data_IF_245371591374
#
_entry.id   IF_245371591374
#
_cell.length_a   1.000
_cell.length_b   1.000
_cell.length_c   1.000
_cell.angle_alpha   90.00
_cell.angle_beta   90.00
_cell.angle_gamma   90.00
#
_symmetry.space_group_name_H-M   'P 1'
#
loop_
_entity.id
_entity.type
_entity.pdbx_description
1 polymer ?
#
# COMPACT_ATOMS: atom_id res chain seq x y z
N UNK A 1 -46.58 -11.24 -1.76
CA UNK A 1 -45.32 -11.81 -0.60
C UNK A 1 -44.26 -10.87 -0.61
N UNK A 2 -43.66 -10.46 -2.20
CA UNK A 2 -42.18 -9.67 -2.20
C UNK A 2 -42.30 -8.18 -1.90
N UNK A 3 -43.50 -7.75 -2.06
CA UNK A 3 -43.69 -5.97 -1.86
C UNK A 3 -43.64 -5.93 -0.07
N UNK A 4 -44.38 -7.25 0.56
CA UNK A 4 -44.60 -6.50 1.68
C UNK A 4 -43.35 -7.69 2.76
N UNK A 5 -41.97 -7.69 2.44
CA UNK A 5 -41.00 -8.14 2.74
C UNK A 5 -39.85 -7.25 2.63
N UNK A 6 -40.23 -6.57 1.23
CA UNK A 6 -39.57 -5.32 1.40
C UNK A 6 -39.37 -4.17 1.95
N UNK A 7 -41.14 -3.70 2.24
CA UNK A 7 -41.26 -2.56 3.31
C UNK A 7 -41.01 -2.77 4.44
N UNK A 8 -40.78 -4.00 4.90
CA UNK A 8 -40.52 -4.73 6.60
C UNK A 8 -38.72 -4.51 6.47
N UNK A 9 -38.20 -4.77 5.29
CA UNK A 9 -36.64 -4.72 5.38
C UNK A 9 -36.28 -2.85 5.41
N UNK A 10 -37.02 -2.34 5.00
CA UNK A 10 -36.73 -1.35 4.46
C UNK A 10 -37.19 -0.17 6.10
N UNK A 11 -38.01 -0.61 6.81
CA UNK A 11 -38.47 -0.42 8.40
C UNK A 11 -37.37 -0.73 9.09
N UNK A 12 -36.64 -2.15 8.64
CA UNK A 12 -35.15 -2.50 9.87
C UNK A 12 -33.68 -1.96 9.45
N UNK A 13 -34.12 -0.95 8.64
CA UNK A 13 -33.16 0.18 7.84
C UNK A 13 -33.45 1.65 8.57
N UNK A 14 -34.65 1.59 9.12
CA UNK A 14 -35.37 2.59 9.30
C UNK A 14 -34.81 2.85 10.91
N UNK A 15 -34.68 1.71 11.98
CA UNK A 15 -35.02 1.44 13.21
C UNK A 15 -33.50 1.64 13.76
N UNK A 16 -33.28 2.57 13.61
CA UNK A 16 -31.65 3.08 13.99
C UNK A 16 -31.16 2.90 15.55
N UNK A 17 -30.75 1.72 15.98
CA UNK A 17 -29.92 1.44 17.01
C UNK A 17 -29.01 2.15 16.94
N UNK A 18 -28.64 2.78 18.16
CA UNK A 18 -27.12 4.20 18.15
C UNK A 18 -26.07 3.25 17.93
N UNK A 19 -25.39 3.73 16.71
CA UNK A 19 -23.53 3.01 16.27
C UNK A 19 -23.48 3.27 17.29
N UNK A 20 -22.40 2.64 17.88
CA UNK A 20 -21.46 3.11 18.49
C UNK A 20 -20.42 4.49 17.81
N UNK A 21 -20.20 5.39 18.85
CA UNK A 21 -19.79 6.30 18.13
C UNK A 21 -18.70 6.36 17.42
N UNK A 22 -18.80 6.68 15.95
CA UNK A 22 -17.94 6.66 15.24
C UNK A 22 -16.52 7.28 15.77
N UNK A 23 -15.32 6.74 15.83
CA UNK A 23 -14.14 7.24 16.22
C UNK A 23 -13.56 8.35 14.77
N UNK A 24 -13.42 9.63 15.51
CA UNK A 24 -13.16 10.52 14.74
C UNK A 24 -11.96 10.38 13.92
N UNK A 25 -11.76 9.07 13.16
CA UNK A 25 -10.16 9.30 12.30
C UNK A 25 -10.54 9.11 11.15
N UNK A 26 -10.63 10.52 9.92
CA UNK A 26 -10.78 10.86 8.72
C UNK A 26 -9.44 9.65 8.39
N UNK A 27 -8.58 8.97 9.33
CA UNK A 27 -7.70 7.73 8.29
C UNK A 27 -8.15 6.13 8.46
N UNK A 28 -9.00 5.86 7.58
CA UNK A 28 -9.36 4.53 7.38
C UNK A 28 -7.92 3.46 7.52
N UNK A 29 -8.26 2.31 7.48
CA UNK A 29 -7.08 1.37 7.16
C UNK A 29 -7.79 0.26 6.75
N UNK A 30 -8.02 0.26 5.33
CA UNK A 30 -7.81 -0.72 4.29
C UNK A 30 -7.55 -1.32 3.73
N UNK A 31 -8.01 -2.76 3.56
CA UNK A 31 -7.40 -3.96 3.45
C UNK A 31 -6.40 -3.92 1.50
N UNK A 32 -5.80 -4.52 1.08
CA UNK A 32 -5.30 -4.61 -0.04
C UNK A 32 -6.64 -5.39 -0.65
N UNK A 33 -6.91 -5.47 -2.15
CA UNK A 33 -7.94 -6.01 -2.75
C UNK A 33 -7.94 -7.42 -2.72
N UNK A 34 -6.73 -7.97 -2.65
CA UNK A 34 -6.37 -9.51 -2.46
C UNK A 34 -6.69 -9.36 -0.99
N UNK A 35 -5.96 -8.66 -0.05
CA UNK A 35 -6.83 -9.36 1.31
C UNK A 35 -8.01 -9.12 1.57
N UNK A 36 -8.52 -8.11 0.84
CA UNK A 36 -10.44 -7.65 1.23
C UNK A 36 -10.88 -9.12 0.44
N UNK A 37 -10.45 -9.66 -0.89
CA UNK A 37 -10.67 -10.82 -1.44
C UNK A 37 -10.46 -12.51 -0.47
N UNK A 38 -9.73 -12.59 -0.27
CA UNK A 38 -8.95 -13.10 0.66
C UNK A 38 -9.49 -13.24 2.18
N UNK A 39 -9.87 -12.12 2.53
CA UNK A 39 -10.78 -12.47 4.50
C UNK A 39 -12.35 -11.93 3.77
N UNK A 40 -12.88 -12.30 2.46
CA UNK A 40 -14.12 -11.55 2.26
C UNK A 40 -14.92 -13.05 3.08
N UNK A 41 -15.95 -12.90 3.65
CA UNK A 41 -16.84 -13.69 3.48
C UNK A 41 -17.86 -14.18 2.42
N UNK A 42 -18.07 -13.38 1.72
CA UNK A 42 -19.12 -13.60 0.60
C UNK A 42 -18.54 -12.15 -0.16
N UNK A 43 -18.25 -12.88 -1.64
CA UNK A 43 -18.28 -12.02 -2.66
C UNK A 43 -19.63 -12.26 -3.91
N UNK A 44 -19.83 -11.06 -4.41
CA UNK A 44 -21.31 -11.39 -4.54
C UNK A 44 -21.28 -10.21 -6.33
N UNK A 45 -22.44 -10.61 -7.57
CA UNK A 45 -22.61 -9.65 -8.11
C UNK A 45 -23.84 -9.24 -7.57
N UNK A 46 -24.30 -7.71 -7.35
CA UNK A 46 -25.93 -7.95 -6.74
C UNK A 46 -26.43 -6.45 -7.42
N UNK A 47 -27.52 -6.48 -7.06
CA UNK A 47 -28.25 -4.91 -7.83
C UNK A 47 -29.18 -4.66 -6.80
N UNK A 48 -29.18 -3.16 -6.61
CA UNK A 48 -29.46 -2.43 -5.58
C UNK A 48 -31.10 -2.27 -6.18
N UNK A 49 -31.39 -3.10 -5.15
CA UNK A 49 -33.06 -2.94 -4.70
C UNK A 49 -33.54 -1.83 -4.09
N UNK A 50 -33.20 -1.47 -2.95
CA UNK A 50 -33.54 -0.25 -2.44
C UNK A 50 -32.39 0.91 -1.93
N UNK A 51 -32.26 2.32 -1.84
CA UNK A 51 -31.21 2.82 -1.26
C UNK A 51 -31.82 3.66 -0.25
N UNK A 52 -30.56 4.14 0.78
CA UNK A 52 -31.06 4.72 2.03
C UNK A 52 -29.85 5.62 2.38
N UNK A 53 -29.73 6.53 3.12
CA UNK A 53 -29.20 7.52 3.70
C UNK A 53 -27.67 6.76 4.15
N UNK A 54 -27.57 5.51 4.71
CA UNK A 54 -26.59 5.10 5.19
C UNK A 54 -25.86 3.87 4.42
N UNK A 55 -26.80 3.36 3.64
CA UNK A 55 -27.13 1.87 3.17
C UNK A 55 -27.53 1.82 2.38
N UNK A 56 -27.95 0.23 1.51
CA UNK A 56 -29.15 -0.36 0.56
C UNK A 56 -28.76 -1.78 0.59
N UNK A 57 -29.99 -2.23 0.43
CA UNK A 57 -29.97 -3.45 0.11
C UNK A 57 -30.43 -3.93 -1.28
N UNK A 58 -29.41 -5.05 -1.24
CA UNK A 58 -28.79 -5.09 -2.58
C UNK A 58 -29.34 -6.94 -2.86
N UNK A 59 -29.95 -6.96 -4.14
CA UNK A 59 -30.59 -8.62 -4.80
C UNK A 59 -29.66 -8.99 -5.04
N UNK A 60 -29.25 -10.36 -4.49
CA UNK A 60 -27.71 -11.09 -4.63
C UNK A 60 -28.46 -11.84 -6.35
N UNK A 61 -27.48 -11.48 -7.20
CA UNK A 61 -27.40 -11.46 -8.57
C UNK A 61 -26.46 -13.17 -8.87
N UNK A 62 -25.57 -13.51 -8.36
CA UNK A 62 -24.83 -14.06 -8.54
C UNK A 62 -23.73 -14.40 -7.34
N UNK A 63 -23.73 -15.43 -7.04
CA UNK A 63 -22.10 -16.13 -5.52
C UNK A 63 -21.46 -16.01 -6.33
N UNK A 64 -19.97 -15.49 -6.05
CA UNK A 64 -18.51 -15.88 -6.45
C UNK A 64 -17.89 -16.51 -5.60
N UNK A 65 -18.02 -15.93 -4.38
CA UNK A 65 -17.16 -16.57 -2.91
C UNK A 65 -18.30 -16.98 -2.04
N UNK A 66 -18.13 -17.55 -1.41
CA UNK A 66 -18.38 -17.89 0.08
C UNK A 66 -19.96 -18.59 0.08
N UNK A 67 -21.12 -18.83 0.91
CA UNK A 67 -22.30 -20.53 0.89
C UNK A 67 -23.25 -18.96 -0.13
N UNK A 68 -23.70 -20.08 -1.13
CA UNK A 68 -24.78 -19.86 -1.99
C UNK A 68 -25.79 -18.85 -1.78
N UNK A 69 -26.21 -17.82 -1.89
CA UNK A 69 -26.86 -16.55 -1.66
C UNK A 69 -27.85 -15.81 -3.03
N UNK A 70 -27.66 -16.94 -4.14
CA UNK A 70 -28.43 -16.01 -5.37
C UNK A 70 -29.58 -15.89 -5.21
N UNK A 71 -30.56 -14.65 -5.59
CA UNK A 71 -31.77 -14.39 -5.27
C UNK A 71 -32.32 -13.60 -3.69
N UNK A 72 -31.37 -13.96 -2.79
CA UNK A 72 -31.35 -13.27 -1.35
C UNK A 72 -31.44 -11.97 -1.86
N UNK A 73 -31.53 -11.25 -0.79
CA UNK A 73 -31.48 -10.02 -0.08
C UNK A 73 -30.95 -9.57 0.66
N UNK A 74 -29.44 -8.44 0.68
CA UNK A 74 -28.62 -8.84 1.72
C UNK A 74 -28.55 -6.97 2.08
N UNK A 75 -28.43 -6.69 3.37
CA UNK A 75 -28.44 -5.27 3.76
C UNK A 75 -27.34 -5.00 3.87
N UNK A 76 -26.83 -3.78 3.29
CA UNK A 76 -25.05 -3.00 3.57
C UNK A 76 -25.44 -1.95 3.90
N UNK A 77 -24.58 -1.63 5.35
CA UNK A 77 -24.17 -0.44 5.72
C UNK A 77 -23.10 0.06 5.43
N UNK A 78 -22.76 1.33 5.81
CA UNK A 78 -21.28 2.27 5.73
C UNK A 78 -21.21 2.66 3.86
N UNK A 79 -22.10 3.08 3.30
CA UNK A 79 -21.70 2.95 1.88
C UNK A 79 -21.71 4.67 1.79
N UNK A 80 -22.34 5.51 2.62
CA UNK A 80 -22.13 6.99 2.26
C UNK A 80 -21.58 6.92 3.63
N UNK A 81 -20.56 8.15 3.23
CA UNK A 81 -19.44 9.08 4.31
C UNK A 81 -19.92 10.23 4.08
N UNK A 82 -20.54 11.06 4.65
CA UNK A 82 -20.75 12.76 4.10
C UNK A 82 -19.82 13.40 3.69
N UNK A 83 -18.36 13.08 3.73
CA UNK A 83 -17.81 13.59 3.13
C UNK A 83 -16.93 13.12 2.32
N UNK A 84 -17.57 11.85 2.04
CA UNK A 84 -16.57 11.32 0.79
C UNK A 84 -17.50 11.70 -0.52
N UNK A 85 -17.38 13.09 -1.04
CA UNK A 85 -17.92 13.97 -1.30
C UNK A 85 -18.32 13.76 -3.15
N UNK A 86 -17.42 12.25 -4.01
CA UNK A 86 -17.42 12.17 -5.63
C UNK A 86 -17.50 10.79 -5.63
N UNK A 87 -18.60 10.11 -4.72
CA UNK A 87 -19.29 8.91 -5.42
C UNK A 87 -20.43 9.38 -6.19
N UNK A 88 -20.23 8.18 -7.47
CA UNK A 88 -21.42 8.50 -8.15
C UNK A 88 -23.01 8.17 -7.14
N UNK A 89 -23.60 9.00 -7.06
CA UNK A 89 -24.72 8.23 -7.04
C UNK A 89 -25.60 7.16 -6.81
N UNK A 90 -25.56 6.05 -5.51
CA UNK A 90 -26.02 4.73 -6.14
C UNK A 90 -27.49 4.95 -5.92
N UNK A 91 -27.91 4.44 -7.36
CA UNK A 91 -29.54 4.28 -7.69
C UNK A 91 -30.26 2.93 -7.56
N UNK A 92 -31.24 2.57 -7.26
CA UNK A 92 -32.44 1.69 -7.69
C UNK A 92 -32.20 1.01 -9.02
N UNK A 93 -31.39 -0.17 -9.25
CA UNK A 93 -31.16 -0.74 -9.99
C UNK A 93 -29.90 -1.22 -10.91
N UNK A 94 -28.82 0.12 -9.62
CA UNK A 94 -27.30 -0.03 -10.00
C UNK A 94 -27.03 -1.19 -9.56
N UNK A 95 -26.08 -2.08 -10.32
CA UNK A 95 -25.32 -3.47 -10.46
C UNK A 95 -24.09 -2.88 -9.61
N UNK A 96 -23.62 -3.99 -8.83
CA UNK A 96 -22.36 -3.51 -8.17
C UNK A 96 -21.65 -5.03 -8.22
N UNK A 97 -20.36 -5.48 -8.34
CA UNK A 97 -19.61 -6.59 -7.41
C UNK A 97 -19.54 -5.81 -6.08
N UNK A 98 -19.65 -6.79 -5.07
CA UNK A 98 -19.95 -6.60 -3.80
C UNK A 98 -18.38 -7.34 -3.00
N UNK A 99 -17.89 -6.88 -2.39
CA UNK A 99 -16.63 -7.83 -1.33
C UNK A 99 -17.04 -7.53 0.02
N UNK A 100 -17.76 -8.70 0.63
CA UNK A 100 -18.23 -8.12 2.05
C UNK A 100 -17.29 -8.91 3.09
N UNK A 101 -17.44 -8.62 4.51
CA UNK A 101 -17.32 -9.78 5.91
C UNK A 101 -18.69 -9.54 6.68
N UNK A 102 -18.98 -10.39 7.40
CA UNK A 102 -19.89 -10.77 8.30
C UNK A 102 -20.01 -11.99 8.22
N UNK A 103 -21.06 -12.48 9.57
CA UNK A 103 -21.46 -13.90 9.13
C UNK A 103 -22.38 -14.57 8.09
N UNK A 104 -21.74 -15.27 7.71
CA UNK A 104 -22.19 -16.10 6.37
C UNK A 104 -23.26 -16.56 6.42
N UNK A 105 -24.39 -16.52 7.67
CA UNK A 105 -25.53 -16.61 7.89
C UNK A 105 -26.53 -15.84 8.47
N UNK A 106 -26.17 -14.73 8.57
CA UNK A 106 -26.43 -13.73 9.65
C UNK A 106 -26.65 -12.40 8.68
N UNK A 107 -27.47 -11.39 9.19
CA UNK A 107 -28.57 -10.73 8.41
C UNK A 107 -27.34 -9.05 8.33
N UNK A 108 -26.01 -9.65 9.11
CA UNK A 108 -25.13 -8.35 9.12
C UNK A 108 -23.67 -8.33 7.90
N UNK A 109 -24.10 -8.08 6.91
CA UNK A 109 -22.92 -7.64 6.01
C UNK A 109 -22.47 -6.30 6.08
N UNK A 110 -21.25 -6.46 5.92
CA UNK A 110 -20.26 -4.64 5.67
C UNK A 110 -19.29 -5.03 4.62
N UNK A 111 -19.17 -3.58 4.02
CA UNK A 111 -17.72 -3.48 2.80
C UNK A 111 -16.71 -3.62 4.52
N UNK A 112 -15.44 -3.99 3.33
CA UNK A 112 -14.29 -4.34 4.43
C UNK A 112 -13.68 -2.45 4.81
N UNK A 113 -14.61 -1.67 4.25
CA UNK A 113 -14.48 -0.63 4.83
C UNK A 113 -15.50 0.99 3.86
N UNK A 114 -15.57 1.81 4.36
CA UNK A 114 -16.52 2.92 3.59
C UNK A 114 -16.20 3.23 1.81
N UNK A 115 -14.77 2.88 1.48
CA UNK A 115 -14.25 3.39 0.44
C UNK A 115 -13.97 1.97 -0.03
N UNK A 116 -13.65 0.95 -0.04
CA UNK A 116 -13.37 -0.46 -0.67
C UNK A 116 -14.82 -1.36 -0.45
N UNK A 117 -15.30 -1.97 -1.20
CA UNK A 117 -16.24 -3.41 -1.62
C UNK A 117 -16.99 -2.83 -2.66
N UNK A 118 -16.77 -1.79 -2.82
CA UNK A 118 -18.50 -2.14 -4.15
C UNK A 118 -17.72 -0.97 -5.20
N UNK A 119 -18.18 -1.71 -6.34
CA UNK A 119 -17.82 -2.06 -7.33
C UNK A 119 -18.71 -1.95 -8.46
N UNK A 120 -19.34 -0.43 -9.04
CA UNK A 120 -20.94 -0.59 -9.40
C UNK A 120 -20.13 -1.12 -11.46
N UNK A 121 -20.91 -1.63 -12.05
CA UNK A 121 -20.67 -1.65 -13.16
C UNK A 121 -21.58 -0.95 -14.04
N UNK A 122 -20.87 -0.54 -15.23
CA UNK A 122 -21.67 0.97 -15.71
C UNK A 122 -21.24 0.03 -17.37
N UNK A 123 -22.40 0.44 -18.53
CA UNK A 123 -22.03 0.68 -19.94
C UNK A 123 -21.07 1.36 -20.43
N UNK A 124 -19.80 0.93 -21.29
CA UNK A 124 -18.72 1.82 -21.60
C UNK A 124 -19.44 2.21 -23.01
N UNK A 125 -18.05 3.07 -23.55
CA UNK A 125 -18.66 3.85 -24.94
C UNK A 125 -18.55 2.61 -26.07
N UNK A 126 -18.42 1.42 -25.89
CA UNK A 126 -18.50 0.13 -26.74
C UNK A 126 -20.08 -0.50 -26.72
N UNK A 127 -20.68 -0.16 -25.47
CA UNK A 127 -21.83 -0.81 -24.99
C UNK A 127 -21.30 -2.30 -24.06
N UNK A 128 -20.14 -2.30 -23.75
CA UNK A 128 -19.81 -3.21 -23.16
C UNK A 128 -19.97 -2.98 -21.12
N UNK A 129 -20.01 -4.10 -20.84
CA UNK A 129 -20.42 -3.70 -19.82
C UNK A 129 -18.72 -3.58 -18.53
N UNK A 130 -19.02 -2.30 -18.28
CA UNK A 130 -17.37 -2.14 -17.39
C UNK A 130 -17.63 -1.78 -15.65
N UNK A 131 -16.46 -2.49 -14.57
CA UNK A 131 -16.20 -2.44 -13.87
C UNK A 131 -16.52 -0.72 -13.40
N UNK A 132 -16.36 -0.02 -12.85
CA UNK A 132 -15.69 0.96 -12.03
C UNK A 132 -15.41 0.99 -10.93
N UNK A 133 -13.86 0.90 -10.89
CA UNK A 133 -13.39 0.80 -9.71
C UNK A 133 -13.04 2.20 -8.87
N UNK A 134 -13.60 2.45 -8.11
CA UNK A 134 -13.55 3.75 -7.74
C UNK A 134 -12.73 3.97 -6.15
N UNK A 135 -11.76 4.50 -5.84
CA UNK A 135 -10.85 4.06 -4.52
C UNK A 135 -10.62 5.96 -4.26
N UNK A 136 -11.33 6.46 -3.04
CA UNK A 136 -11.13 7.64 -2.64
C UNK A 136 -11.39 8.32 -1.37
N UNK A 137 -10.67 9.42 -0.69
CA UNK A 137 -11.25 10.08 -0.04
C UNK A 137 -11.19 11.60 -0.62
N UNK A 138 -11.25 12.46 -0.44
CA UNK A 138 -11.78 13.92 -0.30
C UNK A 138 -10.36 14.62 -1.57
N UNK A 139 -9.24 14.01 -1.19
CA UNK A 139 -8.04 14.09 -2.33
C UNK A 139 -7.60 13.18 -3.15
N UNK A 140 -8.08 11.92 -2.82
CA UNK A 140 -7.19 11.13 -3.46
C UNK A 140 -8.00 9.99 -4.07
N UNK A 141 -8.74 10.57 -5.16
CA UNK A 141 -9.35 9.62 -6.31
C UNK A 141 -9.13 9.18 -7.21
N UNK A 142 -9.32 8.08 -7.02
CA UNK A 142 -8.34 6.80 -8.22
C UNK A 142 -9.75 6.20 -8.82
N UNK A 143 -10.22 6.31 -10.22
CA UNK A 143 -11.72 5.61 -11.09
C UNK A 143 -10.97 4.97 -12.01
N UNK A 144 -10.68 3.73 -12.19
CA UNK A 144 -10.94 3.02 -13.26
C UNK A 144 -12.15 2.37 -13.96
N UNK A 145 -11.91 2.54 -15.37
CA UNK A 145 -13.45 1.44 -15.63
C UNK A 145 -12.48 0.26 -16.42
N UNK A 146 -13.22 -1.01 -16.12
CA UNK A 146 -12.32 -2.06 -16.33
C UNK A 146 -13.48 -2.65 -17.20
N UNK A 147 -13.04 -3.65 -18.39
CA UNK A 147 -14.67 -4.94 -18.67
C UNK A 147 -14.16 -5.62 -17.91
N UNK A 148 -15.53 -5.65 -17.38
CA UNK A 148 -16.30 -7.24 -17.00
C UNK A 148 -15.18 -8.09 -16.36
N UNK A 149 -15.01 -8.55 -17.79
CA UNK A 149 -14.59 -10.00 -18.01
C UNK A 149 -13.12 -10.22 -17.11
N UNK A 150 -12.46 -8.80 -17.26
CA UNK A 150 -10.88 -8.47 -17.08
C UNK A 150 -10.63 -8.83 -15.17
N UNK A 151 -11.99 -7.31 -15.28
CA UNK A 151 -12.34 -7.64 -13.01
C UNK A 151 -12.52 -8.64 -12.61
N UNK A 152 -13.15 -9.72 -13.34
CA UNK A 152 -13.53 -11.37 -12.89
C UNK A 152 -12.17 -12.34 -12.99
N UNK A 153 -11.70 -12.16 -14.18
CA UNK A 153 -10.66 -12.76 -14.12
C UNK A 153 -9.48 -12.37 -13.18
N UNK A 154 -9.15 -11.03 -12.53
CA UNK A 154 -8.39 -10.60 -11.48
C UNK A 154 -9.36 -11.02 -10.24
N UNK A 155 -10.45 -10.88 -9.99
CA UNK A 155 -11.31 -11.47 -8.56
C UNK A 155 -10.50 -13.05 -8.38
N UNK A 156 -10.93 -14.03 -9.46
CA UNK A 156 -11.17 -15.24 -9.57
C UNK A 156 -9.87 -15.84 -9.18
N UNK A 157 -8.72 -15.00 -9.96
CA UNK A 157 -6.93 -15.36 -9.54
C UNK A 157 -6.60 -15.22 -8.05
N UNK A 158 -7.74 -14.33 -7.33
CA UNK A 158 -7.88 -13.87 -5.59
C UNK A 158 -8.51 -15.30 -4.83
N UNK A 159 -9.48 -15.93 -5.02
CA UNK A 159 -10.54 -16.62 -4.02
C UNK A 159 -9.79 -17.92 -4.56
N UNK A 160 -9.59 -18.38 -2.80
CA UNK A 160 -8.86 -19.78 -2.32
C UNK A 160 -9.70 -20.91 -3.09
N UNK A 161 -8.67 -21.74 -3.51
CA UNK A 161 -9.67 -23.49 -4.25
C UNK A 161 -8.44 -23.75 -5.14
N UNK A 162 -8.26 -25.16 -5.60
CA UNK A 162 -7.58 -25.73 -6.56
C UNK A 162 -8.04 -25.41 -8.16
N UNK A 163 -9.19 -24.80 -8.09
CA UNK A 163 -9.30 -23.57 -9.66
C UNK A 163 -8.17 -22.61 -9.82
N UNK A 164 -7.99 -22.22 -9.02
CA UNK A 164 -6.79 -21.48 -8.66
C UNK A 164 -5.92 -21.36 -9.49
N UNK A 165 -4.99 -22.79 -9.50
CA UNK A 165 -3.86 -22.36 -10.77
C UNK A 165 -3.80 -22.24 -12.07
N UNK A 166 -5.16 -22.76 -12.39
CA UNK A 166 -5.60 -21.96 -13.91
C UNK A 166 -6.09 -20.89 -13.89
N UNK A 167 -6.59 -20.25 -13.32
CA UNK A 167 -7.20 -19.15 -13.08
C UNK A 167 -6.26 -17.93 -12.81
N UNK A 168 -5.05 -18.22 -11.90
CA UNK A 168 -3.78 -17.87 -11.82
C UNK A 168 -3.27 -17.23 -12.69
N UNK A 169 -2.90 -18.95 -13.77
CA UNK A 169 -2.25 -18.82 -14.88
C UNK A 169 -3.20 -17.90 -16.05
N UNK A 170 -4.55 -18.04 -16.35
CA UNK A 170 -5.08 -17.08 -17.44
C UNK A 170 -4.74 -15.29 -16.83
N UNK A 171 -4.60 -15.36 -15.19
CA UNK A 171 -4.91 -13.75 -15.18
C UNK A 171 -3.71 -13.30 -15.31
N UNK A 172 -2.48 -14.37 -14.91
CA UNK A 172 -0.87 -13.89 -15.56
C UNK A 172 -1.08 -13.94 -17.35
N UNK A 173 -1.59 -14.78 -17.88
CA UNK A 173 -1.90 -14.54 -19.37
C UNK A 173 -2.42 -13.26 -19.96
N UNK A 174 -3.37 -13.12 -19.18
CA UNK A 174 -4.26 -12.10 -19.39
C UNK A 174 -3.09 -10.70 -19.31
N UNK A 175 -2.37 -10.50 -18.27
CA UNK A 175 -1.66 -9.50 -17.51
C UNK A 175 -0.57 -9.27 -18.29
N UNK A 176 0.48 -10.28 -19.17
CA UNK A 176 1.37 -10.62 -19.74
C UNK A 176 0.61 -10.32 -21.48
N UNK A 177 -0.64 -10.19 -21.50
CA UNK A 177 -1.34 -10.02 -23.00
C UNK A 177 -0.95 -8.25 -23.40
N UNK A 178 -1.56 -7.64 -22.01
CA UNK A 178 -1.82 -6.31 -21.88
C UNK A 178 -0.60 -5.57 -21.59
N UNK A 179 0.24 -6.52 -21.35
CA UNK A 179 1.91 -5.62 -20.92
C UNK A 179 2.81 -5.49 -22.06
N UNK A 180 1.91 -6.62 -23.20
CA UNK A 180 3.04 -6.42 -24.38
C UNK A 180 2.28 -5.25 -25.21
N UNK A 181 1.72 -4.81 -24.99
CA UNK A 181 1.11 -3.28 -25.75
C UNK A 181 0.41 -2.28 -24.43
N UNK A 182 1.30 -1.97 -23.63
CA UNK A 182 0.90 -0.86 -22.50
C UNK A 182 0.50 0.22 -23.24
N UNK A 183 1.02 0.40 -24.14
CA UNK A 183 0.07 1.85 -24.49
C UNK A 183 -1.34 2.05 -25.14
N UNK A 184 -1.74 1.42 -25.06
CA UNK A 184 -2.76 1.51 -25.95
C UNK A 184 -4.47 1.21 -24.59
N UNK A 185 -4.47 0.88 -23.29
CA UNK A 185 -4.80 1.57 -22.11
C UNK A 185 -4.05 1.62 -20.80
N UNK A 186 -3.73 2.51 -20.50
CA UNK A 186 -3.16 2.98 -19.23
C UNK A 186 -3.85 1.80 -17.71
N UNK A 187 -5.11 1.91 -18.00
CA UNK A 187 -5.53 1.51 -16.58
C UNK A 187 -5.68 -0.13 -17.03
N UNK A 188 -5.71 -0.58 -17.75
CA UNK A 188 -5.60 -2.17 -18.15
C UNK A 188 -4.07 -2.45 -17.50
N UNK A 189 -3.09 -1.47 -18.06
CA UNK A 189 -1.46 -1.43 -18.21
C UNK A 189 -1.66 -1.48 -16.59
N UNK A 190 -1.81 -0.55 -15.61
CA UNK A 190 -2.08 -0.79 -14.33
C UNK A 190 -2.31 -1.73 -13.50
N UNK A 191 -3.61 -2.68 -14.12
CA UNK A 191 -4.05 -3.59 -13.38
C UNK A 191 -3.15 -4.75 -13.74
N UNK A 192 -3.12 -4.74 -14.56
CA UNK A 192 -1.82 -5.76 -15.30
C UNK A 192 -0.47 -6.16 -14.42
N UNK A 193 0.25 -4.65 -14.12
CA UNK A 193 0.98 -4.56 -13.44
C UNK A 193 0.76 -5.28 -11.73
N UNK A 194 -0.72 -4.61 -11.36
CA UNK A 194 -1.09 -4.96 -10.36
C UNK A 194 -1.48 -6.71 -9.87
N UNK A 195 -1.88 -7.25 -11.00
CA UNK A 195 -1.81 -8.41 -11.04
C UNK A 195 -0.54 -9.67 -11.19
N UNK A 196 0.44 -9.02 -12.05
CA UNK A 196 1.93 -9.63 -11.53
C UNK A 196 2.44 -9.04 -10.44
N UNK A 197 2.23 -8.29 -10.15
CA UNK A 197 1.94 -7.51 -8.80
C UNK A 197 2.02 -8.41 -7.25
N UNK A 198 0.83 -9.52 -7.44
CA UNK A 198 0.53 -10.40 -6.76
C UNK A 198 1.00 -11.91 -6.90
N UNK A 199 1.16 -12.09 -8.39
CA UNK A 199 1.43 -13.04 -8.56
C UNK A 199 3.39 -13.50 -9.14
N UNK A 200 3.69 -12.61 -9.33
CA UNK A 200 5.26 -12.83 -10.08
C UNK A 200 6.19 -13.13 -8.90
N UNK A 201 7.15 -14.10 -9.28
CA UNK A 201 8.38 -14.42 -8.34
C UNK A 201 9.64 -13.88 -8.49
N UNK A 202 10.79 -14.50 -8.20
CA UNK A 202 12.43 -14.25 -8.72
C UNK A 202 12.62 -15.32 -9.77
N UNK A 203 11.37 -15.91 -10.07
CA UNK A 203 11.35 -16.88 -11.40
C UNK A 203 11.19 -16.96 -12.51
N UNK A 204 10.09 -15.82 -12.71
CA UNK A 204 9.26 -15.27 -13.65
C UNK A 204 10.56 -13.92 -14.48
N UNK A 205 11.31 -14.20 -14.84
CA UNK A 205 12.11 -13.05 -15.75
C UNK A 205 12.01 -12.53 -16.91
N UNK A 206 11.08 -13.50 -17.63
CA UNK A 206 10.31 -13.47 -19.02
C UNK A 206 9.26 -12.41 -18.75
N UNK A 207 9.13 -12.11 -17.45
CA UNK A 207 8.49 -10.56 -17.21
C UNK A 207 8.99 -9.23 -17.31
N UNK A 208 10.31 -9.33 -16.75
CA UNK A 208 11.04 -8.30 -16.93
C UNK A 208 10.99 -7.50 -18.73
N UNK A 209 11.22 -7.96 -19.73
CA UNK A 209 10.85 -6.96 -20.42
C UNK A 209 9.43 -6.28 -20.53
N UNK A 210 8.68 -7.13 -20.57
CA UNK A 210 7.32 -6.09 -20.15
C UNK A 210 6.84 -5.40 -19.82
N UNK A 211 7.38 -5.60 -18.24
CA UNK A 211 7.18 -4.49 -17.07
C UNK A 211 8.00 -3.10 -17.71
N UNK A 212 9.45 -3.34 -18.18
CA UNK A 212 10.45 -2.74 -18.81
C UNK A 212 9.35 -1.85 -19.73
N UNK A 213 9.21 -2.26 -20.87
CA UNK A 213 7.95 -1.80 -22.11
C UNK A 213 7.03 -0.84 -21.60
N UNK A 214 6.72 -1.20 -20.66
CA UNK A 214 5.32 -0.52 -19.58
C UNK A 214 6.07 0.77 -18.97
N UNK A 215 7.48 0.63 -18.55
CA UNK A 215 8.27 2.22 -18.05
C UNK A 215 8.84 2.79 -18.65
N UNK A 216 8.80 2.00 -20.34
CA UNK A 216 9.23 2.88 -21.67
C UNK A 216 8.03 3.58 -22.47
N UNK A 217 7.28 3.09 -22.25
CA UNK A 217 6.59 3.78 -23.30
C UNK A 217 5.83 5.42 -23.03
N UNK A 218 5.85 6.17 -23.75
CA UNK A 218 5.77 7.20 -23.64
C UNK A 218 4.52 8.19 -23.23
N UNK A 219 3.59 7.78 -23.90
CA UNK A 219 2.11 8.35 -23.32
C UNK A 219 2.12 8.08 -21.48
N UNK A 220 2.53 6.65 -20.82
CA UNK A 220 2.53 6.39 -19.68
C UNK A 220 3.55 7.06 -19.04
N UNK A 221 4.65 7.93 -19.49
CA UNK A 221 5.46 8.83 -18.96
C UNK A 221 4.77 10.65 -19.14
N UNK A 222 3.63 10.87 -20.09
CA UNK A 222 3.90 12.00 -20.27
C UNK A 222 2.38 11.85 -19.71
N UNK A 223 1.20 11.71 -19.55
CA UNK A 223 -0.06 11.29 -18.85
C UNK A 223 0.04 11.84 -16.87
N UNK A 224 1.42 11.91 -16.61
CA UNK A 224 1.39 11.96 -15.21
C UNK A 224 0.88 10.59 -14.28
N UNK A 225 1.09 9.30 -14.93
CA UNK A 225 0.57 8.46 -14.36
C UNK A 225 1.68 7.57 -13.49
N UNK A 226 1.67 8.12 -12.63
CA UNK A 226 3.03 7.92 -11.77
C UNK A 226 2.31 6.68 -10.81
N UNK A 227 1.26 5.86 -10.83
CA UNK A 227 0.44 5.08 -10.05
C UNK A 227 1.32 3.80 -11.29
N UNK A 228 1.50 4.22 -12.48
CA UNK A 228 1.31 2.80 -13.04
C UNK A 228 2.92 2.59 -13.19
N UNK A 229 4.05 3.72 -12.67
CA UNK A 229 5.38 3.59 -12.62
C UNK A 229 5.71 2.72 -11.08
N UNK A 230 5.00 3.17 -10.22
CA UNK A 230 4.91 2.62 -8.85
C UNK A 230 4.38 1.05 -8.74
N UNK A 231 3.28 0.64 -9.22
CA UNK A 231 3.28 -0.46 -10.08
C UNK A 231 4.26 -0.95 -10.15
N UNK A 232 4.48 -0.94 -11.43
CA UNK A 232 5.99 -1.36 -11.99
C UNK A 232 6.93 -1.93 -11.13
N UNK A 233 7.73 -0.56 -10.03
CA UNK A 233 8.57 -1.00 -9.43
C UNK A 233 8.36 -2.00 -8.57
N UNK A 234 7.33 -1.79 -7.83
CA UNK A 234 6.80 -3.15 -6.87
C UNK A 234 6.82 -4.81 -7.77
N UNK A 235 6.60 -4.51 -9.16
CA UNK A 235 6.65 -5.74 -9.84
C UNK A 235 8.02 -6.20 -10.17
N UNK A 236 8.99 -5.31 -10.20
CA UNK A 236 10.52 -5.57 -10.39
C UNK A 236 11.41 -5.85 -9.61
N UNK A 237 10.86 -4.71 -8.07
CA UNK A 237 11.07 -5.54 -6.65
C UNK A 237 10.94 -7.46 -6.39
N UNK A 238 9.65 -7.77 -6.68
CA UNK A 238 10.03 -9.38 -6.69
C UNK A 238 10.36 -10.19 -7.64
N UNK A 239 10.24 -9.77 -8.93
CA UNK A 239 11.14 -10.28 -10.04
C UNK A 239 12.72 -10.71 -9.61
N UNK A 240 13.04 -9.24 -8.87
CA UNK A 240 14.82 -9.31 -8.58
C UNK A 240 15.37 -9.60 -9.87
N UNK A 241 16.85 -9.50 -9.55
CA UNK A 241 17.89 -10.00 -10.01
C UNK A 241 18.66 -8.08 -10.93
N UNK A 242 19.89 -8.66 -11.51
CA UNK A 242 20.74 -7.14 -11.91
C UNK A 242 19.79 -6.50 -12.63
N UNK A 243 19.16 -6.42 -13.43
CA UNK A 243 18.24 -5.51 -14.72
C UNK A 243 17.25 -4.73 -13.52
N UNK A 244 16.49 -5.66 -12.82
CA UNK A 244 15.98 -5.14 -12.19
C UNK A 244 16.43 -3.71 -11.26
N UNK A 245 17.14 -4.13 -10.55
CA UNK A 245 18.12 -3.37 -9.64
C UNK A 245 18.43 -2.05 -9.99
N UNK A 246 19.09 -1.99 -11.48
CA UNK A 246 19.63 -1.14 -11.88
C UNK A 246 18.22 -0.06 -12.20
N UNK A 247 17.25 -0.77 -12.85
CA UNK A 247 16.39 0.11 -13.37
C UNK A 247 15.50 0.87 -11.75
N UNK A 248 15.32 -0.03 -10.76
CA UNK A 248 14.79 0.35 -9.60
C UNK A 248 15.78 1.74 -8.72
N UNK A 249 16.87 1.24 -9.14
CA UNK A 249 18.09 2.81 -9.27
C UNK A 249 17.60 4.13 -10.04
N UNK A 250 17.52 3.58 -11.28
CA UNK A 250 17.26 4.82 -11.69
C UNK A 250 15.61 5.67 -11.97
N UNK A 251 15.13 4.45 -11.14
CA UNK A 251 13.80 5.23 -11.04
C UNK A 251 13.93 6.15 -9.49
N UNK A 252 14.63 5.73 -8.37
CA UNK A 252 14.64 6.17 -7.53
C UNK A 252 15.62 7.39 -7.38
N UNK A 253 16.50 7.77 -8.14
CA UNK A 253 17.07 8.72 -8.23
C UNK A 253 16.17 10.08 -9.07
N UNK A 254 15.37 8.87 -10.32
CA UNK A 254 15.40 10.11 -10.94
C UNK A 254 13.85 10.51 -11.68
N UNK A 255 13.00 9.53 -11.27
CA UNK A 255 11.61 9.93 -11.47
C UNK A 255 11.32 11.24 -10.84
N UNK A 256 10.39 11.70 -11.73
CA UNK A 256 10.02 13.02 -11.32
C UNK A 256 8.72 12.77 -10.12
N UNK A 257 8.22 12.06 -9.67
CA UNK A 257 7.09 11.75 -8.86
C UNK A 257 8.04 10.96 -8.06
N UNK A 258 7.68 11.60 -6.72
CA UNK A 258 8.32 11.38 -5.23
C UNK A 258 7.67 9.94 -4.84
N UNK A 259 6.46 9.26 -4.86
CA UNK A 259 6.08 8.31 -4.79
C UNK A 259 6.48 7.37 -5.04
N UNK A 260 7.46 7.52 -6.79
CA UNK A 260 7.42 6.58 -7.31
C UNK A 260 9.28 6.34 -6.82
N UNK A 261 9.56 7.15 -6.46
CA UNK A 261 11.36 7.29 -5.90
C UNK A 261 11.64 6.68 -4.78
N UNK A 262 10.29 6.91 -3.93
CA UNK A 262 10.07 6.39 -2.50
C UNK A 262 10.51 4.73 -2.88
N UNK A 263 9.04 4.13 -3.62
CA UNK A 263 8.62 2.94 -3.59
C UNK A 263 10.10 1.93 -4.03
N UNK A 264 10.73 2.98 -5.44
CA UNK A 264 11.85 2.26 -6.35
C UNK A 264 12.74 2.06 -5.00
N UNK A 265 13.12 3.08 -4.21
CA UNK A 265 14.02 2.96 -3.04
C UNK A 265 14.02 1.82 -2.16
N UNK A 266 12.58 1.54 -1.43
CA UNK A 266 12.11 0.76 -0.75
C UNK A 266 12.20 -0.97 -1.43
N UNK A 267 11.87 -1.13 -2.90
CA UNK A 267 12.38 -2.21 -3.54
C UNK A 267 13.38 -2.50 -3.92
N UNK A 268 14.59 -1.80 -3.79
CA UNK A 268 15.90 -2.15 -3.65
C UNK A 268 16.38 -2.77 -2.76
N UNK A 269 15.87 -2.58 -1.62
CA UNK A 269 16.29 -3.10 -0.26
C UNK A 269 16.02 -4.69 -0.38
N UNK A 270 14.36 -5.01 -0.86
CA UNK A 270 14.58 -6.17 -1.45
C UNK A 270 14.99 -7.23 -1.91
N UNK A 271 15.54 -6.42 -3.07
CA UNK A 271 16.41 -7.47 -4.05
C UNK A 271 17.86 -7.40 -3.82
N UNK A 272 18.65 -6.74 -2.76
CA UNK A 272 19.79 -7.11 -2.50
C UNK A 272 19.93 -7.34 -1.26
N UNK A 273 19.36 -7.71 -0.09
CA UNK A 273 19.17 -8.20 1.45
C UNK A 273 20.10 -9.02 1.41
N UNK A 274 19.85 -10.40 0.29
CA UNK A 274 20.81 -11.47 0.45
C UNK A 274 22.48 -10.98 -0.09
N UNK A 275 22.47 -9.71 -0.56
CA UNK A 275 24.20 -9.71 -1.22
C UNK A 275 24.79 -8.69 -0.75
N UNK A 276 24.30 -8.40 0.52
CA UNK A 276 25.31 -7.06 1.36
C UNK A 276 26.62 -7.27 0.83
N UNK A 277 27.21 -6.45 0.69
CA UNK A 277 28.85 -6.26 0.23
C UNK A 277 29.53 -6.85 -0.94
N UNK A 278 28.53 -7.04 -1.52
CA UNK A 278 28.54 -7.15 -3.12
C UNK A 278 29.14 -5.95 -3.73
N UNK A 279 29.97 -5.89 -4.79
CA UNK A 279 30.14 -5.05 -5.63
C UNK A 279 28.92 -3.89 -6.39
N UNK A 280 27.72 -4.65 -6.81
CA UNK A 280 26.91 -4.09 -7.07
C UNK A 280 25.94 -3.69 -5.72
N UNK A 281 25.65 -3.88 -4.46
CA UNK A 281 25.45 -3.25 -3.72
C UNK A 281 25.87 -1.96 -3.11
N UNK A 282 27.53 -2.37 -3.17
CA UNK A 282 28.37 -1.05 -2.55
C UNK A 282 28.30 0.30 -3.80
N UNK A 283 28.18 -0.01 -4.83
CA UNK A 283 27.76 0.91 -6.27
C UNK A 283 26.42 1.69 -5.94
N UNK A 284 25.49 0.55 -5.59
CA UNK A 284 23.94 1.00 -5.30
C UNK A 284 23.72 2.04 -3.68
N UNK A 285 24.45 1.48 -3.11
CA UNK A 285 24.21 1.96 -1.42
C UNK A 285 24.49 3.37 -1.85
N UNK A 286 26.51 3.68 -2.66
CA UNK A 286 26.81 5.39 -2.79
C UNK A 286 26.24 6.18 -3.77
N UNK A 287 25.37 5.21 -4.97
CA UNK A 287 24.29 5.98 -5.30
C UNK A 287 22.67 6.52 -4.79
N UNK A 288 22.41 5.47 -4.11
CA UNK A 288 21.30 5.81 -2.83
C UNK A 288 21.73 6.80 -1.91
N UNK A 289 22.84 7.01 -1.56
CA UNK A 289 23.55 7.77 -0.53
C UNK A 289 24.06 9.45 -1.02
N UNK A 290 24.08 9.30 -2.50
CA UNK A 290 23.93 10.61 -3.39
C UNK A 290 22.66 11.24 -3.50
N UNK A 291 21.63 10.31 -3.78
CA UNK A 291 20.32 10.68 -3.93
C UNK A 291 19.41 10.98 -2.64
N UNK A 292 19.77 10.52 -1.79
CA UNK A 292 19.36 10.88 -0.43
C UNK A 292 19.42 12.80 0.06
N UNK A 293 20.76 13.14 -0.09
CA UNK A 293 21.02 14.58 0.15
C UNK A 293 20.40 15.64 -0.47
N UNK A 294 19.50 14.91 -1.57
CA UNK A 294 18.68 16.38 -1.69
C UNK A 294 17.15 15.73 -1.80
N UNK A 295 16.81 14.47 -1.10
CA UNK A 295 16.05 14.07 -1.01
C UNK A 295 15.28 14.58 -0.45
N UNK A 296 13.62 14.68 -0.35
CA UNK A 296 12.35 15.34 0.79
C UNK A 296 12.58 14.25 1.48
N UNK A 297 12.07 15.47 2.70
CA UNK A 297 12.17 14.30 4.24
C UNK A 297 10.15 14.19 4.31
N UNK A 298 9.65 14.89 3.65
CA UNK A 298 8.37 14.84 3.60
C UNK A 298 7.74 13.13 2.73
N UNK A 299 6.49 13.02 4.06
CA UNK A 299 6.05 11.60 3.56
C UNK A 299 4.86 12.06 2.06
N UNK A 300 5.19 10.68 1.64
CA UNK A 300 4.35 11.16 0.26
C UNK A 300 2.89 10.81 0.37
N UNK A 301 1.86 11.47 0.48
CA UNK A 301 0.82 10.87 -0.27
C UNK A 301 0.46 10.59 -1.13
N UNK A 302 -0.01 9.08 -1.20
CA UNK A 302 -0.09 8.63 -2.28
C UNK A 302 -1.62 7.67 -2.38
N UNK A 303 -2.59 7.94 -3.46
CA UNK A 303 -3.85 7.06 -3.53
C UNK A 303 -3.06 5.86 -4.21
N UNK A 304 -2.89 4.81 -3.45
CA UNK A 304 -3.08 3.31 -3.40
C UNK A 304 -4.36 2.85 -3.75
N UNK A 305 -4.76 2.18 -5.01
CA UNK A 305 -6.22 1.81 -5.05
C UNK A 305 -6.77 0.67 -4.34
N UNK A 306 -5.25 -0.25 -3.93
CA UNK A 306 -5.05 -1.23 -3.17
C UNK A 306 -4.85 -1.33 -1.42
N UNK A 307 -3.80 -0.67 -0.91
CA UNK A 307 -4.11 -0.07 0.47
C UNK A 307 -3.92 1.37 0.75
N UNK A 308 -5.08 2.06 1.33
CA UNK A 308 -5.13 3.03 1.54
C UNK A 308 -4.33 3.26 3.28
N UNK A 309 -3.91 1.83 3.78
CA UNK A 309 -2.73 2.34 4.71
C UNK A 309 -1.50 2.42 4.05
N UNK A 310 -1.02 2.25 2.85
CA UNK A 310 -0.08 2.81 2.30
C UNK A 310 -0.13 4.17 1.25
N UNK A 311 -1.46 4.62 1.92
CA UNK A 311 -1.76 6.20 1.13
C UNK A 311 -0.70 7.54 1.55
N UNK A 312 -0.15 6.83 3.12
CA UNK A 312 1.20 7.41 3.00
C UNK A 312 2.68 6.60 2.80
N UNK A 313 3.57 6.96 1.93
CA UNK A 313 4.73 6.12 1.68
C UNK A 313 5.63 6.61 2.67
N UNK A 314 6.63 6.23 3.11
CA UNK A 314 7.99 6.81 3.84
C UNK A 314 8.32 7.84 2.73
N UNK A 315 8.90 9.07 2.90
CA UNK A 315 9.55 10.17 2.32
C UNK A 315 10.30 9.85 1.19
N UNK A 316 11.16 10.18 0.11
CA UNK A 316 12.32 9.31 -0.26
C UNK A 316 13.56 9.38 0.75
N UNK A 317 13.93 10.14 1.19
CA UNK A 317 14.57 10.23 2.13
C UNK A 317 14.56 8.97 3.39
N UNK A 318 13.41 8.47 3.65
CA UNK A 318 13.23 7.63 4.50
C UNK A 318 13.70 6.42 3.91
N UNK A 319 13.01 6.39 2.68
CA UNK A 319 12.98 5.28 1.90
C UNK A 319 14.78 4.92 1.00
N UNK A 320 15.24 5.87 1.44
CA UNK A 320 17.34 5.84 0.65
C UNK A 320 17.49 5.12 2.13
N UNK A 321 17.24 5.91 3.02
CA UNK A 321 18.20 5.16 4.60
C UNK A 321 17.55 4.12 4.75
N UNK A 322 16.56 3.49 4.67
CA UNK A 322 16.20 2.03 4.77
C UNK A 322 16.79 1.40 4.00
N UNK A 323 16.75 1.35 2.60
CA UNK A 323 17.59 0.60 1.78
C UNK A 323 19.16 0.89 2.11
N UNK A 324 19.57 1.89 2.65
CA UNK A 324 21.16 1.87 2.89
C UNK A 324 21.04 1.06 3.99
N UNK A 325 20.38 0.89 5.29
CA UNK A 325 20.66 0.40 6.21
C UNK A 325 20.13 -1.25 5.81
N UNK A 326 19.61 -1.64 5.25
CA UNK A 326 19.51 -2.40 4.78
C UNK A 326 20.43 -3.71 4.21
N UNK A 327 21.06 -2.65 3.21
CA UNK A 327 22.50 -2.74 2.55
C UNK A 327 24.07 -2.95 3.27
N UNK A 328 23.49 -2.50 4.54
CA UNK A 328 24.43 -3.01 5.66
C UNK A 328 25.64 -1.37 5.38
N UNK A 329 25.24 -0.41 4.38
CA UNK A 329 26.27 0.37 4.33
C UNK A 329 26.39 1.91 5.41
N UNK A 330 27.86 1.86 5.56
CA UNK A 330 28.17 3.34 6.27
C UNK A 330 27.54 4.43 5.38
N UNK A 331 27.65 4.47 4.00
CA UNK A 331 27.66 5.94 3.52
C UNK A 331 26.24 6.59 3.96
N UNK A 332 25.09 5.87 4.37
CA UNK A 332 24.39 6.24 5.03
C UNK A 332 24.24 7.74 6.70
N UNK A 333 25.48 6.77 7.22
CA UNK A 333 25.80 7.37 8.50
C UNK A 333 25.71 9.19 8.62
N UNK A 334 26.27 9.50 7.80
CA UNK A 334 26.53 11.27 8.27
C UNK A 334 25.11 11.82 7.69
N UNK A 335 24.49 11.44 6.86
CA UNK A 335 23.20 11.71 5.89
C UNK A 335 22.24 11.40 7.19
N UNK A 336 21.92 10.06 8.25
CA UNK A 336 20.99 9.75 9.22
C UNK A 336 21.71 10.59 10.37
N UNK A 337 22.62 11.18 10.75
CA UNK A 337 23.12 11.73 11.43
C UNK A 337 22.69 13.38 11.57
N UNK A 338 23.39 13.65 10.37
CA UNK A 338 22.59 15.20 10.29
C UNK A 338 20.69 15.24 9.78
N UNK A 339 20.06 14.23 9.73
CA UNK A 339 18.75 14.71 9.66
C UNK A 339 18.19 14.45 11.17
N UNK A 340 19.20 13.94 12.10
CA UNK A 340 18.49 14.14 13.67
C UNK A 340 18.89 14.77 14.09
N UNK A 341 19.90 15.92 13.66
CA UNK A 341 20.00 17.56 13.65
C UNK A 341 18.84 18.31 13.65
N UNK A 342 18.07 17.93 12.38
CA UNK A 342 16.81 18.81 11.85
C UNK A 342 16.40 19.23 12.62
N UNK A 343 15.16 20.14 12.11
CA UNK A 343 13.98 21.10 13.24
C UNK A 343 12.64 20.21 12.77
N UNK A 344 13.09 19.58 11.87
CA UNK A 344 11.45 18.46 10.72
C UNK A 344 11.86 17.38 11.47
N UNK A 345 10.63 17.06 11.95
CA UNK A 345 10.15 15.54 12.81
C UNK A 345 10.16 14.26 11.20
N UNK A 346 10.19 14.77 10.26
CA UNK A 346 9.91 13.87 8.99
C UNK A 346 11.18 13.68 8.98
N UNK A 347 12.02 14.60 8.91
CA UNK A 347 13.62 14.17 8.41
C UNK A 347 14.38 13.48 10.02
N UNK A 348 13.95 13.62 10.77
CA UNK A 348 14.60 13.07 12.41
C UNK A 348 13.93 11.29 12.19
N UNK A 349 12.52 11.46 11.91
CA UNK A 349 12.34 9.50 11.51
C UNK A 349 12.59 9.05 10.57
N UNK A 350 13.22 9.88 10.05
CA UNK A 350 13.76 9.31 8.43
C UNK A 350 15.50 8.56 8.98
N UNK A 351 16.13 9.42 9.49
CA UNK A 351 17.36 9.48 10.33
C UNK A 351 17.10 8.14 11.33
N UNK A 352 15.83 8.36 12.21
CA UNK A 352 15.94 6.87 13.11
C UNK A 352 15.99 5.46 12.52
N UNK A 353 15.04 5.43 11.40
CA UNK A 353 14.70 4.41 10.42
C UNK A 353 16.09 3.69 10.25
N UNK A 354 16.92 4.44 9.58
CA UNK A 354 18.39 3.99 9.53
C UNK A 354 19.20 3.03 10.34
N UNK A 355 18.89 3.60 11.84
CA UNK A 355 20.25 3.13 12.86
C UNK A 355 19.03 2.37 13.41
N UNK A 356 17.75 2.12 13.56
CA UNK A 356 17.11 1.10 13.80
C UNK A 356 17.24 -0.48 13.11
N UNK A 357 17.12 0.09 11.52
CA UNK A 357 17.13 -1.17 10.53
C UNK A 357 18.86 -1.70 10.87
N UNK A 358 19.56 -0.89 10.67
CA UNK A 358 21.15 -0.91 10.73
C UNK A 358 21.50 -1.93 12.01
N UNK A 359 21.06 -1.34 13.00
CA UNK A 359 21.16 -2.02 14.42
C UNK A 359 22.79 -2.15 14.87
N UNK A 360 24.04 -0.92 14.44
CA UNK A 360 24.96 -0.81 15.11
C UNK A 360 25.05 -0.33 16.35
N UNK A 361 25.47 -1.08 17.81
CA UNK A 361 25.42 -0.58 18.88
C UNK A 361 26.29 0.58 19.37
N UNK A 362 27.58 0.12 17.77
CA UNK A 362 28.88 1.25 18.63
C UNK A 362 27.96 2.70 17.69
N UNK A 363 27.13 2.97 17.40
CA UNK A 363 26.86 4.39 17.05
C UNK A 363 25.78 5.21 17.55
N UNK A 364 25.44 4.21 19.36
CA UNK A 364 24.34 4.64 19.63
C UNK A 364 25.19 5.69 20.48
N UNK A 365 26.17 6.05 20.75
CA UNK A 365 26.95 7.42 21.28
C UNK A 365 26.38 8.12 20.61
N UNK A 366 26.67 7.83 18.99
CA UNK A 366 25.77 9.44 17.95
C UNK A 366 24.76 9.75 18.60
N UNK A 367 23.93 8.85 17.88
CA UNK A 367 22.80 8.68 18.16
C UNK A 367 22.07 9.43 19.49
N UNK A 368 22.60 9.12 20.57
CA UNK A 368 22.32 9.69 22.11
C UNK A 368 22.66 11.51 22.26
N UNK A 369 24.00 11.12 21.98
CA UNK A 369 24.46 13.02 21.84
C UNK A 369 23.09 13.97 20.59
N UNK A 370 22.52 13.75 19.87
CA UNK A 370 21.38 14.35 18.78
C UNK A 370 19.76 14.37 19.53
N UNK A 371 19.89 13.82 21.07
CA UNK A 371 18.79 13.53 21.40
C UNK A 371 18.86 15.06 22.60
N UNK A 372 17.47 15.44 22.87
CA UNK A 372 17.10 16.99 23.05
C UNK A 372 17.59 16.72 24.56
N UNK A 373 17.93 18.08 24.59
CA UNK A 373 18.21 18.47 26.28
C UNK A 373 17.06 18.51 27.17
N UNK A 374 17.02 17.77 28.28
CA UNK A 374 15.76 18.38 29.60
C UNK A 374 14.82 19.11 29.04
N UNK A 375 15.49 20.10 29.09
CA UNK A 375 14.87 21.78 28.80
C UNK A 375 13.98 22.19 27.61
N UNK A 376 14.86 21.68 26.92
CA UNK A 376 14.18 21.67 24.85
C UNK A 376 12.97 21.85 25.29
N UNK A 377 11.69 22.45 24.54
CA UNK A 377 10.50 22.13 24.11
C UNK A 377 10.16 21.10 23.32
N UNK A 378 11.46 20.63 22.56
CA UNK A 378 10.97 19.49 21.73
C UNK A 378 11.62 18.13 22.71
N UNK A 379 11.87 17.87 24.03
CA UNK A 379 12.30 17.29 24.80
C UNK A 379 11.06 15.96 24.45
N UNK A 380 10.13 15.79 23.45
CA UNK A 380 9.38 14.98 23.93
C UNK A 380 9.27 13.89 22.43
N UNK A 381 10.30 14.44 21.79
CA UNK A 381 10.73 13.91 20.33
C UNK A 381 12.09 12.89 20.92
N UNK A 382 12.96 12.69 22.22
CA UNK A 382 13.04 11.75 22.61
C UNK A 382 12.94 10.40 23.14
N UNK A 383 11.72 10.39 22.72
CA UNK A 383 10.95 8.98 23.11
C UNK A 383 11.24 7.92 21.86
N UNK A 384 11.16 8.96 20.64
CA UNK A 384 11.67 7.98 19.34
C UNK A 384 13.16 8.03 19.35
N UNK A 385 13.93 8.64 19.62
CA UNK A 385 15.44 8.14 20.07
C UNK A 385 15.45 7.01 20.73
N UNK A 386 15.01 6.93 22.33
CA UNK A 386 14.94 6.25 23.02
C UNK A 386 14.29 4.62 22.74
N UNK A 387 13.26 4.52 21.57
CA UNK A 387 13.08 3.25 20.95
C UNK A 387 13.99 3.14 19.86
N UNK A 388 14.43 3.46 19.34
CA UNK A 388 15.62 3.35 17.86
C UNK A 388 17.02 2.94 18.87
N UNK A 389 17.35 3.79 20.02
CA UNK A 389 18.64 2.87 20.49
C UNK A 389 18.46 1.83 21.45
N UNK A 390 16.90 1.61 21.57
CA UNK A 390 16.78 0.11 22.45
C UNK A 390 16.76 -0.72 21.37
N UNK A 391 16.28 -0.42 20.34
CA UNK A 391 16.32 -1.41 19.17
C UNK A 391 17.20 -1.34 18.69
N UNK A 392 18.51 -0.80 18.56
CA UNK A 392 19.69 -0.87 18.38
C UNK A 392 21.06 -1.29 19.65
N UNK A 393 20.49 -1.67 20.53
CA UNK A 393 21.18 -1.94 21.52
C UNK A 393 20.86 -3.17 22.94
N UNK A 394 19.57 -3.24 22.61
CA UNK A 394 18.47 -4.28 23.45
C UNK A 394 18.28 -3.79 24.58
N UNK A 395 19.11 -2.89 24.69
CA UNK A 395 18.58 -1.99 26.24
C UNK A 395 17.68 -0.87 26.59
N UNK A 396 16.46 -1.08 27.59
CA UNK A 396 15.67 -0.16 27.88
C UNK A 396 15.61 0.52 29.30
N UNK A 397 16.62 2.33 28.48
CA UNK A 397 16.90 3.27 29.47
C UNK A 397 16.22 4.20 29.49
N UNK A 398 15.12 4.16 28.35
CA UNK A 398 13.97 5.31 28.50
C UNK A 398 14.67 6.62 27.67
N UNK A 399 13.47 7.94 27.56
CA UNK A 399 14.19 8.95 26.93
C UNK A 399 14.39 9.82 27.50
N UNK A 400 15.41 9.58 28.76
CA UNK A 400 16.77 10.51 29.23
C UNK A 400 18.21 10.37 28.21
N UNK A 401 18.49 10.96 28.09
CA UNK A 401 19.80 11.35 26.61
C UNK A 401 21.04 11.09 27.83
N UNK A 402 20.98 11.47 28.89
CA UNK A 402 21.74 11.57 29.55
C UNK A 402 22.31 9.76 30.16
N UNK A 403 21.52 9.12 30.74
CA UNK A 403 21.47 7.35 30.92
C UNK A 403 21.77 6.95 29.60
N UNK A 404 21.38 6.93 28.20
CA UNK A 404 21.88 7.39 26.57
C UNK A 404 23.92 6.94 26.93
N UNK A 405 24.34 8.26 27.40
CA UNK A 405 25.16 8.85 26.84
C UNK A 405 26.46 7.88 28.11
N UNK A 406 25.85 7.98 29.36
CA UNK A 406 26.31 6.61 30.59
C UNK A 406 26.84 5.88 29.81
N UNK A 407 25.86 5.19 29.57
CA UNK A 407 25.92 3.55 28.90
C UNK A 407 26.64 3.46 27.74
N UNK A 408 27.04 4.45 26.61
CA UNK A 408 27.67 4.33 25.81
C UNK A 408 29.04 4.85 26.33
N UNK A 409 29.47 5.64 26.93
CA UNK A 409 30.82 5.60 27.76
C UNK A 409 31.16 3.83 28.47
N UNK A 410 30.36 3.64 29.27
CA UNK A 410 30.82 2.57 29.53
C UNK A 410 30.78 1.18 29.12
N UNK A 411 30.40 0.82 27.62
CA UNK A 411 30.38 0.11 26.56
C UNK A 411 31.76 0.33 25.71
N UNK A 412 32.01 1.42 25.61
CA UNK A 412 33.30 1.99 24.89
C UNK A 412 34.74 1.54 25.87
N UNK A 413 34.01 1.79 27.39
CA UNK A 413 35.39 1.49 28.39
C UNK A 413 35.58 0.05 28.34
N UNK A 414 34.40 -0.99 28.33
CA UNK A 414 34.61 -2.08 28.06
C UNK A 414 35.35 -2.77 26.67
N UNK A 415 35.16 -1.95 25.98
CA UNK A 415 35.63 -2.33 24.77
C UNK A 415 37.43 -2.27 24.45
N UNK A 416 37.67 -0.92 25.04
CA UNK A 416 39.42 -0.48 25.56
C UNK A 416 40.13 -1.68 26.28
N UNK A 417 39.30 -2.43 27.36
CA UNK A 417 39.64 -3.48 28.28
C UNK A 417 40.04 -4.90 26.96
N UNK A 418 39.43 -5.22 26.41
CA UNK A 418 39.20 -6.32 25.74
C UNK A 418 40.38 -6.58 23.98
N UNK A 419 40.33 -5.07 23.86
CA UNK A 419 41.25 -4.95 22.69
C UNK A 419 42.83 -4.27 23.59
#
# INVERSE_FOLDING_TARGET
MLRRVLVALGLLCAVALPAPAQVDSTTWVHPTLAAAVLDADLIVLAEAAAVAKNGAAYKVLRTLKGPKRDGAVLAIRGLHHPELRERPALEQGDQSYLILRGKPEGEGFSLPTPTLGRFPTRLGGDGQPEVVMSFGGAETFVRLALPEKQFLQLLGGLIPGEQILAQRKEASAAARAVLAKPGDDPEATYVALRTLGLFAGRGDRELVPLVLRALAHEELRKRSLFQVRVAAARVLGKLSGKVCAQRLLALAQHDPHPAVRSVAASQLAGVLSDKGGSKAALHIARVLAQASREASAQPVTFADVEDPRTNQLPSPLEANLRALAALQSRDGVKIALSALESEDLDAIKAGLAYFTELKDPRLASAVATRMRGEKSGDAWVNSLFAETLQAMTGQKLGPKREAWLAWAREQAREQRKKD
#
